data_IF_574740616813
#
_entry.id   IF_574740616813
#
_cell.length_a   1.000
_cell.length_b   1.000
_cell.length_c   1.000
_cell.angle_alpha   90.00
_cell.angle_beta   90.00
_cell.angle_gamma   90.00
#
_symmetry.space_group_name_H-M   'P 1'
#
loop_
_entity.id
_entity.type
_entity.pdbx_description
1 polymer ?
#
# COMPACT_ATOMS: atom_id res chain seq x y z
N UNK A 1 -33.65 -4.17 -10.78
CA UNK A 1 -33.11 -3.01 -11.20
C UNK A 1 -34.05 -1.33 -11.01
N UNK A 2 -33.22 -0.92 -10.57
CA UNK A 2 -34.22 0.28 -9.37
C UNK A 2 -33.85 1.01 -10.68
N UNK A 3 -35.37 1.80 -11.50
CA UNK A 3 -35.57 2.92 -12.53
C UNK A 3 -34.58 4.33 -11.97
N UNK A 4 -33.79 4.44 -12.49
CA UNK A 4 -33.65 6.04 -12.90
C UNK A 4 -34.43 7.01 -12.97
N UNK A 5 -34.67 7.95 -12.01
CA UNK A 5 -35.50 8.97 -12.22
C UNK A 5 -34.92 10.56 -11.59
N UNK A 6 -35.53 11.65 -12.13
CA UNK A 6 -35.09 12.94 -11.64
C UNK A 6 -34.32 12.41 -10.37
N UNK A 7 -35.54 12.31 -9.22
CA UNK A 7 -35.51 12.51 -7.54
C UNK A 7 -34.71 11.27 -7.07
N UNK A 8 -34.16 10.49 -8.08
CA UNK A 8 -33.14 9.50 -7.31
C UNK A 8 -31.74 9.47 -8.28
N UNK A 9 -31.68 10.14 -8.82
CA UNK A 9 -30.18 10.61 -9.69
C UNK A 9 -29.35 11.34 -8.37
N UNK A 10 -28.00 11.56 -8.74
CA UNK A 10 -27.02 11.71 -7.97
C UNK A 10 -26.89 13.38 -8.31
N UNK A 11 -27.41 14.26 -9.61
CA UNK A 11 -27.63 14.85 -9.38
C UNK A 11 -28.34 15.66 -8.84
N UNK A 12 -29.33 15.25 -8.18
CA UNK A 12 -30.42 15.74 -7.65
C UNK A 12 -29.91 15.71 -5.61
N UNK A 13 -29.38 14.31 -5.75
CA UNK A 13 -29.06 14.03 -4.29
C UNK A 13 -27.87 13.81 -3.49
N UNK A 14 -26.98 14.11 -4.36
CA UNK A 14 -25.60 14.55 -4.12
C UNK A 14 -25.09 15.82 -5.10
N UNK A 15 -25.92 16.90 -5.00
CA UNK A 15 -24.91 17.94 -5.66
C UNK A 15 -24.00 18.53 -5.68
N UNK A 16 -23.66 18.32 -4.29
CA UNK A 16 -22.29 18.98 -3.88
C UNK A 16 -21.11 17.82 -4.54
N UNK A 17 -21.48 16.59 -5.33
CA UNK A 17 -20.28 15.13 -5.74
C UNK A 17 -20.34 16.13 -7.64
N UNK A 18 -21.04 16.87 -7.94
CA UNK A 18 -21.16 17.13 -8.95
C UNK A 18 -19.50 18.37 -9.93
N UNK A 19 -19.03 18.81 -8.81
CA UNK A 19 -18.09 19.53 -8.83
C UNK A 19 -16.66 18.53 -9.29
N UNK A 20 -17.08 17.55 -9.08
CA UNK A 20 -15.54 16.35 -8.77
C UNK A 20 -16.42 15.31 -9.60
N UNK A 21 -17.21 15.32 -10.28
CA UNK A 21 -17.38 14.37 -11.72
C UNK A 21 -16.41 14.54 -13.31
N UNK A 22 -16.28 13.86 -13.11
CA UNK A 22 -15.22 13.62 -14.57
C UNK A 22 -16.20 13.28 -15.97
N UNK A 23 -16.77 14.97 -16.24
CA UNK A 23 -17.33 14.77 -17.71
C UNK A 23 -16.62 14.34 -18.87
N UNK A 24 -15.43 14.06 -18.99
CA UNK A 24 -15.14 13.70 -20.26
C UNK A 24 -14.59 12.09 -20.41
N UNK A 25 -14.71 11.69 -19.28
CA UNK A 25 -14.42 10.32 -18.76
C UNK A 25 -15.36 9.69 -18.88
N UNK A 26 -16.52 9.79 -18.22
CA UNK A 26 -17.83 9.52 -17.78
C UNK A 26 -18.87 9.50 -18.73
N UNK A 27 -18.87 8.31 -19.34
CA UNK A 27 -20.07 7.96 -20.58
C UNK A 27 -21.26 8.98 -20.65
N UNK A 28 -21.86 8.65 -18.65
CA UNK A 28 -23.45 9.44 -18.45
C UNK A 28 -23.38 10.19 -17.73
N UNK A 29 -24.07 11.12 -17.69
CA UNK A 29 -24.41 12.73 -16.89
C UNK A 29 -24.97 11.70 -15.51
N UNK A 30 -24.58 12.39 -14.47
CA UNK A 30 -24.97 12.51 -12.93
C UNK A 30 -26.27 12.57 -12.66
N UNK A 31 -27.07 12.96 -13.82
CA UNK A 31 -28.45 12.62 -13.77
C UNK A 31 -29.16 11.39 -14.13
N UNK A 32 -28.62 10.47 -15.01
CA UNK A 32 -28.15 8.63 -15.14
C UNK A 32 -27.81 7.82 -14.77
N UNK A 33 -27.67 8.27 -13.39
CA UNK A 33 -27.17 7.21 -12.18
C UNK A 33 -27.61 7.94 -10.77
N UNK A 34 -27.35 6.70 -10.15
CA UNK A 34 -27.95 6.96 -8.74
C UNK A 34 -26.47 6.51 -7.59
N UNK A 35 -26.89 7.14 -6.69
CA UNK A 35 -25.61 7.65 -5.56
C UNK A 35 -24.96 6.40 -5.38
N UNK A 36 -26.39 5.47 -4.41
CA UNK A 36 -26.26 4.88 -3.86
C UNK A 36 -25.74 3.24 -4.49
N UNK A 37 -25.52 3.09 -5.83
CA UNK A 37 -24.98 1.83 -6.46
C UNK A 37 -23.44 1.75 -6.54
N UNK A 38 -22.92 0.29 -6.32
CA UNK A 38 -21.51 -0.26 -6.17
C UNK A 38 -20.73 0.58 -7.87
N UNK A 39 -21.36 1.38 -8.60
CA UNK A 39 -21.39 1.37 -10.26
C UNK A 39 -20.16 2.46 -10.26
N UNK A 40 -18.72 1.98 -10.34
CA UNK A 40 -17.59 3.06 -10.28
C UNK A 40 -17.76 3.90 -11.57
N UNK A 41 -17.39 5.36 -10.83
CA UNK A 41 -17.44 6.02 -12.46
C UNK A 41 -16.12 7.30 -11.55
N UNK A 42 -15.54 7.89 -12.99
CA UNK A 42 -14.00 8.93 -12.63
C UNK A 42 -14.49 10.37 -11.84
N UNK A 43 -13.88 10.34 -11.72
CA UNK A 43 -14.18 11.38 -10.55
C UNK A 43 -12.81 12.04 -10.67
N UNK A 44 -12.45 13.81 -10.23
CA UNK A 44 -11.31 14.56 -10.31
C UNK A 44 -11.66 15.03 -9.08
N UNK A 45 -10.44 15.14 -8.06
CA UNK A 45 -10.23 16.04 -6.56
C UNK A 45 -9.96 17.53 -6.90
N UNK A 46 -10.28 18.41 -5.93
CA UNK A 46 -9.60 19.75 -6.34
C UNK A 46 -8.09 19.62 -6.37
N UNK A 47 -7.60 18.45 -6.27
CA UNK A 47 -5.87 19.11 -6.52
C UNK A 47 -5.90 18.58 -7.59
N UNK A 48 -6.45 18.04 -8.77
CA UNK A 48 -6.43 17.53 -10.04
C UNK A 48 -6.50 15.87 -10.20
N UNK A 49 -6.51 15.10 -9.11
CA UNK A 49 -6.00 13.58 -9.37
C UNK A 49 -7.78 13.21 -9.99
N UNK A 50 -7.17 12.62 -10.82
CA UNK A 50 -8.62 12.05 -11.34
C UNK A 50 -8.08 9.91 -10.83
N UNK A 51 -8.97 9.90 -10.43
CA UNK A 51 -9.61 8.32 -10.12
C UNK A 51 -10.59 7.88 -10.43
N UNK A 52 -10.98 6.45 -10.32
CA UNK A 52 -12.04 5.48 -10.48
C UNK A 52 -12.41 4.95 -8.95
N UNK A 53 -13.68 5.48 -8.50
CA UNK A 53 -14.50 4.70 -7.26
C UNK A 53 -15.78 4.91 -7.26
N UNK A 54 -16.28 3.67 -6.32
CA UNK A 54 -17.69 4.13 -6.57
C UNK A 54 -18.83 5.09 -6.91
N UNK A 55 -19.84 4.96 -7.19
CA UNK A 55 -20.93 6.46 -6.87
C UNK A 55 -21.41 6.17 -5.23
N UNK A 56 -21.55 5.14 -4.66
CA UNK A 56 -21.68 5.06 -3.27
C UNK A 56 -20.66 5.41 -2.10
N UNK A 57 -19.30 4.55 -2.83
CA UNK A 57 -18.07 5.06 -1.87
C UNK A 57 -17.80 6.79 -2.02
N UNK A 58 -17.88 7.21 -3.10
CA UNK A 58 -17.70 8.90 -3.37
C UNK A 58 -18.91 9.89 -2.75
N UNK A 59 -20.15 9.64 -3.29
CA UNK A 59 -21.19 10.45 -3.09
C UNK A 59 -21.61 10.06 -1.49
N UNK A 60 -21.95 9.23 -1.34
CA UNK A 60 -22.83 8.52 0.21
C UNK A 60 -21.76 8.15 1.14
N UNK A 61 -21.06 7.73 0.91
CA UNK A 61 -19.58 7.51 2.12
C UNK A 61 -18.49 8.60 2.54
N UNK A 62 -18.92 9.17 1.18
CA UNK A 62 -17.28 10.57 1.50
C UNK A 62 -16.01 10.18 1.27
N UNK A 63 -15.85 9.18 0.68
CA UNK A 63 -14.51 8.31 0.73
C UNK A 63 -13.81 9.16 0.15
N UNK A 64 -12.30 9.83 0.36
CA UNK A 64 -11.30 10.60 0.18
C UNK A 64 -10.88 9.87 -1.30
N UNK A 65 -10.09 11.27 -1.97
CA UNK A 65 -9.18 10.72 -3.12
C UNK A 65 -8.08 9.63 -2.55
N UNK A 66 -8.36 8.56 -3.46
CA UNK A 66 -6.62 7.31 -3.20
C UNK A 66 -6.01 8.19 -3.16
N UNK A 67 -5.83 8.97 -3.94
CA UNK A 67 -4.11 9.93 -4.48
C UNK A 67 -3.72 11.14 -2.87
N UNK A 68 -5.02 11.55 -3.03
CA UNK A 68 -4.52 12.73 -1.49
C UNK A 68 -4.07 12.22 -0.23
N UNK A 69 -5.22 11.14 -0.09
CA UNK A 69 -4.98 10.20 1.49
C UNK A 69 -3.62 8.69 1.01
N UNK A 70 -3.03 9.67 0.10
CA UNK A 70 -1.79 7.98 0.10
C UNK A 70 -1.69 6.98 -0.16
N UNK A 71 -2.91 6.47 -0.80
CA UNK A 71 -3.37 5.31 -1.23
C UNK A 71 -2.90 4.51 -2.13
N UNK A 72 -2.54 5.38 -3.13
CA UNK A 72 -2.09 5.37 -4.19
C UNK A 72 -0.58 6.05 -4.90
N UNK A 73 0.12 5.44 -5.65
CA UNK A 73 1.52 6.12 -6.12
C UNK A 73 0.92 7.20 -7.05
N UNK A 74 0.67 8.75 -7.02
CA UNK A 74 0.96 9.70 -7.92
C UNK A 74 1.48 9.17 -9.43
N UNK A 75 0.50 9.27 -10.61
CA UNK A 75 0.88 9.20 -11.73
C UNK A 75 2.50 9.85 -12.49
N UNK A 76 2.66 10.50 -11.59
CA UNK A 76 4.33 11.15 -11.63
C UNK A 76 5.63 10.19 -10.87
N UNK A 77 4.93 9.52 -10.08
CA UNK A 77 5.55 8.72 -9.16
C UNK A 77 6.38 9.03 -8.18
N UNK A 78 5.95 10.44 -7.84
CA UNK A 78 6.79 11.45 -6.97
C UNK A 78 6.70 11.07 -5.23
N UNK A 79 5.64 10.24 -5.29
CA UNK A 79 5.10 9.55 -3.87
C UNK A 79 5.87 7.92 -3.82
N UNK A 80 6.16 7.39 -4.60
CA UNK A 80 6.17 5.81 -4.77
C UNK A 80 7.72 5.50 -3.89
N UNK A 81 7.96 4.38 -3.67
CA UNK A 81 9.29 4.31 -2.71
C UNK A 81 10.84 4.81 -3.27
N UNK A 82 10.33 3.99 -4.82
CA UNK A 82 11.96 4.52 -5.44
C UNK A 82 12.09 6.77 -5.49
N UNK A 83 11.00 7.32 -5.67
CA UNK A 83 11.21 8.64 -5.21
C UNK A 83 11.83 9.16 -4.14
N UNK A 84 10.69 8.54 -3.08
CA UNK A 84 11.18 8.79 -1.49
C UNK A 84 12.23 8.00 -0.91
N UNK A 85 12.75 7.06 -1.19
CA UNK A 85 13.45 6.24 -0.79
C UNK A 85 14.50 5.65 -2.02
N UNK A 86 15.41 6.18 -2.26
CA UNK A 86 16.42 6.18 -3.62
C UNK A 86 17.36 4.83 -3.33
N UNK A 87 18.05 5.17 -2.10
CA UNK A 87 18.64 4.11 -1.05
C UNK A 87 18.54 2.35 -1.16
N UNK A 88 16.71 2.30 -0.82
CA UNK A 88 16.21 0.84 -0.92
C UNK A 88 15.96 0.46 -2.52
N UNK A 89 16.27 1.10 -3.62
CA UNK A 89 16.01 0.52 -5.02
C UNK A 89 17.46 -0.39 -5.35
N UNK A 90 18.34 -0.10 -4.91
CA UNK A 90 19.47 -1.22 -5.29
C UNK A 90 19.19 -2.61 -4.23
N UNK A 91 18.32 -2.47 -3.54
CA UNK A 91 18.05 -3.67 -2.76
C UNK A 91 16.64 -4.39 -3.45
N UNK A 92 15.85 -3.36 -3.90
CA UNK A 92 14.92 -3.99 -4.59
C UNK A 92 15.32 -5.56 -5.68
N UNK A 93 14.65 -6.65 -5.23
CA UNK A 93 14.67 -8.02 -6.55
C UNK A 93 13.78 -7.68 -7.83
N UNK A 94 14.54 -6.92 -8.42
CA UNK A 94 12.99 -7.23 -9.57
C UNK A 94 12.97 -8.16 -10.40
N UNK A 95 13.66 -9.27 -10.22
CA UNK A 95 13.42 -10.86 -10.54
C UNK A 95 12.00 -11.58 -10.24
N UNK A 96 12.36 -10.72 -8.68
CA UNK A 96 11.42 -12.01 -7.79
C UNK A 96 10.57 -10.64 -7.90
N UNK A 97 10.12 -9.87 -8.18
CA UNK A 97 9.32 -8.68 -7.95
C UNK A 97 8.82 -8.55 -8.93
N UNK A 98 9.16 -9.07 -10.25
CA UNK A 98 8.33 -8.54 -11.75
C UNK A 98 7.11 -8.87 -11.73
N UNK A 99 5.87 -8.26 -12.16
CA UNK A 99 6.30 -6.96 -12.90
C UNK A 99 5.98 -5.74 -12.56
N UNK A 100 5.77 -6.09 -10.76
CA UNK A 100 6.04 -4.52 -9.80
C UNK A 100 7.43 -3.77 -9.92
N UNK A 101 7.45 -3.17 -9.96
CA UNK A 101 8.78 -1.95 -9.34
C UNK A 101 8.72 -1.27 -8.31
N UNK A 102 9.67 -0.34 -8.25
CA UNK A 102 10.05 0.45 -6.82
C UNK A 102 8.81 1.65 -6.99
N UNK A 103 8.95 2.30 -8.46
CA UNK A 103 8.13 3.27 -8.76
C UNK A 103 6.47 3.13 -8.25
N UNK A 104 5.98 1.76 -8.39
CA UNK A 104 4.46 1.70 -8.13
C UNK A 104 4.28 1.33 -7.02
N UNK A 105 5.41 1.10 -6.07
CA UNK A 105 4.78 0.83 -5.04
C UNK A 105 5.21 2.21 -4.02
N UNK A 106 3.97 2.48 -2.46
CA UNK A 106 3.71 3.50 -2.05
C UNK A 106 4.92 2.73 -0.56
N UNK A 107 5.99 3.71 0.18
CA UNK A 107 6.57 3.56 0.82
C UNK A 107 5.87 3.06 2.36
N UNK A 108 5.00 3.70 2.76
CA UNK A 108 4.29 3.22 3.78
C UNK A 108 2.92 1.62 3.26
N UNK A 109 3.75 0.71 2.43
CA UNK A 109 2.20 -0.30 2.29
C UNK A 109 3.14 -1.46 2.80
N UNK A 110 1.73 -2.17 3.34
CA UNK A 110 2.09 -3.31 4.68
C UNK A 110 2.29 -5.00 3.57
N UNK A 111 2.48 -4.02 2.32
CA UNK A 111 2.95 -5.20 1.48
C UNK A 111 4.17 -5.98 1.44
N UNK A 112 4.28 -7.38 1.23
CA UNK A 112 5.69 -7.54 1.03
C UNK A 112 6.26 -7.85 0.21
N UNK A 113 7.55 -7.35 -0.55
CA UNK A 113 8.24 -7.83 -1.43
C UNK A 113 10.06 -8.60 -1.18
N UNK A 114 10.68 -8.83 -2.40
CA UNK A 114 11.56 -9.41 -2.13
C UNK A 114 12.43 -8.27 -2.20
N UNK A 115 13.80 -8.56 -1.45
CA UNK A 115 14.77 -7.98 -0.91
C UNK A 115 16.29 -8.49 -1.33
N UNK A 116 17.06 -7.69 -1.76
CA UNK A 116 18.43 -8.06 -1.85
C UNK A 116 19.38 -7.84 -1.63
N UNK A 117 20.27 -8.20 -0.07
CA UNK A 117 21.53 -7.53 -0.15
C UNK A 117 22.25 -6.88 -1.16
N UNK A 118 22.44 -5.25 -0.71
CA UNK A 118 23.48 -4.94 -1.71
C UNK A 118 24.90 -4.67 -1.45
N UNK A 119 25.62 -5.30 -0.23
CA UNK A 119 27.01 -5.56 -0.05
C UNK A 119 26.95 -6.96 -1.18
N UNK A 120 28.36 -7.15 -1.76
CA UNK A 120 28.79 -7.87 -2.66
C UNK A 120 29.40 -9.40 -2.33
N UNK A 121 29.60 -8.86 -0.68
CA UNK A 121 30.26 -10.32 0.06
C UNK A 121 29.02 -11.26 0.47
N UNK A 122 27.67 -10.57 0.72
CA UNK A 122 26.71 -10.84 1.62
C UNK A 122 25.46 -11.51 0.79
N UNK A 123 24.79 -10.83 -0.39
CA UNK A 123 24.20 -10.93 -1.91
C UNK A 123 22.65 -11.96 -1.07
N UNK A 124 22.39 -11.73 0.55
CA UNK A 124 20.98 -12.71 0.54
C UNK A 124 19.64 -11.89 0.58
N UNK A 125 19.37 -13.02 -0.13
CA UNK A 125 17.42 -12.30 -0.13
C UNK A 125 16.71 -13.23 0.81
N UNK A 126 15.69 -11.64 0.67
CA UNK A 126 14.54 -12.07 1.91
C UNK A 126 12.75 -11.95 1.54
N UNK A 127 12.45 -11.55 1.89
CA UNK A 127 10.77 -10.78 2.21
C UNK A 127 10.85 -9.82 3.08
N UNK A 128 10.37 -9.01 2.97
CA UNK A 128 10.32 -7.55 4.12
C UNK A 128 8.88 -6.94 3.90
N UNK A 129 8.04 -6.45 4.93
CA UNK A 129 7.19 -5.50 4.55
C UNK A 129 7.77 -4.43 4.14
N UNK A 130 7.34 -3.71 2.90
CA UNK A 130 7.67 -1.79 2.79
C UNK A 130 8.08 -0.99 3.70
N UNK A 131 6.89 -0.56 4.73
CA UNK A 131 7.03 -0.20 5.62
C UNK A 131 7.80 -0.44 6.62
N UNK A 132 8.34 -1.78 7.23
CA UNK A 132 9.15 -1.84 8.01
C UNK A 132 10.35 -1.69 7.50
N UNK A 133 10.91 -1.43 6.06
CA UNK A 133 11.98 -0.63 5.63
C UNK A 133 12.21 0.35 5.80
N UNK A 134 10.48 1.29 5.19
CA UNK A 134 10.88 3.12 4.88
C UNK A 134 10.94 3.86 6.69
N UNK A 135 10.09 2.92 7.53
CA UNK A 135 10.26 3.60 8.89
C UNK A 135 10.79 2.92 9.88
N UNK A 136 11.07 1.91 10.07
CA UNK A 136 11.19 0.93 11.11
C UNK A 136 13.53 0.72 10.84
N UNK A 137 13.64 1.19 9.43
CA UNK A 137 15.14 1.35 9.42
C UNK A 137 15.62 -0.30 9.13
N UNK A 138 14.84 -1.17 8.96
CA UNK A 138 14.76 -2.48 8.93
C UNK A 138 16.10 -2.65 8.12
N UNK A 139 16.88 -3.83 7.90
CA UNK A 139 18.39 -3.67 7.35
C UNK A 139 18.04 -5.67 6.64
N UNK A 140 19.22 -6.33 5.58
CA UNK A 140 19.44 -7.51 5.88
C UNK A 140 19.46 -8.01 6.73
N UNK A 141 18.91 -9.30 7.01
CA UNK A 141 18.60 -9.97 8.41
C UNK A 141 20.17 -10.87 8.56
N UNK A 142 20.76 -11.30 7.23
CA UNK A 142 22.20 -11.59 7.44
C UNK A 142 23.37 -10.95 7.54
N UNK A 143 23.55 -9.25 7.60
CA UNK A 143 24.61 -7.89 7.72
C UNK A 143 23.70 -7.96 9.34
N UNK A 144 22.80 -7.88 10.13
CA UNK A 144 22.47 -7.85 11.60
C UNK A 144 23.25 -8.06 12.39
N UNK A 145 24.11 -7.28 12.81
CA UNK A 145 25.28 -7.77 14.51
C UNK A 145 24.24 -8.13 15.69
N UNK A 146 23.24 -7.66 16.11
CA UNK A 146 22.61 -8.00 16.82
C UNK A 146 21.12 -8.66 16.73
N UNK A 147 20.91 -9.80 17.51
CA UNK A 147 19.79 -10.95 17.23
C UNK A 147 20.08 -12.23 16.55
N UNK A 148 19.06 -13.01 16.25
CA UNK A 148 19.30 -13.65 15.77
C UNK A 148 19.19 -13.59 14.09
N UNK A 149 20.21 -14.37 13.81
CA UNK A 149 20.73 -13.76 12.08
C UNK A 149 21.00 -15.14 11.60
N UNK A 150 19.77 -14.86 10.83
CA UNK A 150 19.47 -16.52 9.62
C UNK A 150 20.55 -16.34 8.70
N UNK A 151 21.57 -15.67 8.44
CA UNK A 151 22.61 -15.81 7.35
C UNK A 151 24.04 -15.73 8.26
N UNK A 152 24.17 -16.27 9.33
CA UNK A 152 24.86 -16.50 10.25
C UNK A 152 25.20 -17.76 10.52
N UNK A 153 25.70 -18.86 10.93
CA UNK A 153 26.36 -19.75 11.69
C UNK A 153 25.97 -19.04 13.54
N UNK A 154 24.87 -19.85 13.70
CA UNK A 154 24.60 -19.25 15.34
C UNK A 154 25.05 -20.67 15.94
N UNK A 155 25.28 -20.82 17.67
CA UNK A 155 25.46 -21.50 18.62
C UNK A 155 23.80 -21.71 19.17
N UNK A 156 23.30 -22.69 18.86
CA UNK A 156 22.25 -22.81 20.47
C UNK A 156 22.58 -23.64 21.54
N UNK A 157 22.75 -22.51 22.68
CA UNK A 157 22.67 -23.15 23.79
C UNK A 157 21.42 -23.31 24.55
N UNK A 158 21.74 -24.84 24.81
CA UNK A 158 20.44 -25.62 25.47
C UNK A 158 20.83 -25.53 27.00
N UNK A 159 19.73 -24.78 27.61
CA UNK A 159 20.25 -24.52 29.63
C UNK A 159 18.75 -25.55 29.90
N UNK A 160 19.34 -26.85 30.71
CA UNK A 160 18.28 -27.59 31.49
C UNK A 160 18.45 -27.18 32.75
N UNK A 161 17.15 -26.77 32.87
CA UNK A 161 17.12 -26.25 34.51
C UNK A 161 16.99 -27.65 35.40
N UNK A 162 17.76 -28.10 36.23
CA UNK A 162 17.58 -29.27 37.00
C UNK A 162 16.83 -28.78 38.40
N UNK A 163 15.24 -29.03 38.31
CA UNK A 163 14.59 -28.60 39.80
C UNK A 163 15.86 -29.29 40.74
N UNK A 164 15.91 -28.52 41.91
CA UNK A 164 16.36 -28.98 43.20
C UNK A 164 15.04 -29.93 43.31
N UNK A 165 14.69 -30.91 43.78
CA UNK A 165 14.02 -31.47 44.70
C UNK A 165 14.52 -31.00 46.33
N UNK A 166 14.03 -30.19 46.98
CA UNK A 166 13.62 -29.82 47.98
C UNK A 166 12.63 -31.38 48.40
N UNK A 167 13.73 -32.02 48.94
CA UNK A 167 13.38 -33.57 50.01
C UNK A 167 13.26 -32.61 51.27
N UNK A 168 12.40 -31.91 51.78
CA UNK A 168 12.67 -31.39 53.36
C UNK A 168 12.24 -32.08 54.18
N UNK A 169 13.56 -32.90 54.73
CA UNK A 169 13.24 -33.97 56.39
C UNK A 169 12.24 -32.87 57.12
#
# INVERSE_FOLDING_TARGET
IRKIVPSNSLATTHPESLSQWDYVRNKKLPSEVAAGTAKKAYWVCPEGHSYRQSLHGHAVLKQACPFCIGQKVLPDGSNSLAAEFPELVDEWDDELNSPITPWQVRPMTHKRFHWKCRKPECGFGWRAIVSSRTSQGTNCPACVETGFNQGKSAFLYLFALRRKDHDGV
#
